data_IF_531887955215
#
_entry.id   IF_531887955215
#
_cell.length_a   1.000
_cell.length_b   1.000
_cell.length_c   1.000
_cell.angle_alpha   90.00
_cell.angle_beta   90.00
_cell.angle_gamma   90.00
#
_symmetry.space_group_name_H-M   'P 1'
#
loop_
_entity.id
_entity.type
_entity.pdbx_description
1 polymer ?
#
# COMPACT_ATOMS: atom_id res chain seq x y z
N UNK A 1 -13.61 42.44 35.94
CA UNK A 1 -14.90 41.73 36.14
C UNK A 1 -14.69 41.18 34.54
N UNK A 2 -14.10 40.29 33.66
CA UNK A 2 -13.57 39.10 33.67
C UNK A 2 -14.13 38.11 32.58
N UNK A 3 -13.98 38.26 30.97
CA UNK A 3 -14.23 37.95 30.05
C UNK A 3 -12.58 37.00 29.87
N UNK A 4 -12.97 35.70 30.21
CA UNK A 4 -12.01 34.76 30.07
C UNK A 4 -12.12 34.35 28.52
N UNK A 5 -11.05 34.41 27.80
CA UNK A 5 -10.47 34.33 26.69
C UNK A 5 -9.96 32.45 27.17
N UNK A 6 -10.97 31.57 26.72
CA UNK A 6 -11.09 29.96 26.27
C UNK A 6 -9.73 29.45 25.42
N UNK A 7 -8.69 29.51 25.72
CA UNK A 7 -7.61 29.01 24.83
C UNK A 7 -7.71 27.22 24.96
N UNK A 8 -8.46 26.58 23.88
CA UNK A 8 -8.83 25.33 23.49
C UNK A 8 -6.93 24.70 23.12
N UNK A 9 -6.06 24.81 23.73
CA UNK A 9 -5.04 24.32 23.31
C UNK A 9 -5.16 22.41 22.90
N UNK A 10 -5.17 22.72 21.61
CA UNK A 10 -4.89 21.38 21.20
C UNK A 10 -3.61 20.96 21.47
N UNK A 11 -3.77 19.83 21.98
CA UNK A 11 -2.24 18.92 22.13
C UNK A 11 -2.65 18.06 21.18
N UNK A 12 -1.63 18.41 20.49
CA UNK A 12 -1.27 17.35 18.89
C UNK A 12 -0.74 15.98 20.49
N UNK A 13 -1.51 15.07 19.80
CA UNK A 13 -1.00 14.00 20.86
C UNK A 13 -0.17 12.65 20.17
N UNK A 14 0.89 13.30 20.26
CA UNK A 14 2.46 12.53 20.03
C UNK A 14 2.53 10.76 19.97
N UNK A 15 1.71 9.98 20.99
CA UNK A 15 1.19 8.98 21.49
C UNK A 15 0.80 8.13 20.13
N UNK A 16 -0.09 8.43 19.69
CA UNK A 16 -0.42 7.47 18.64
C UNK A 16 -0.16 7.31 17.43
N UNK A 17 1.40 7.95 16.98
CA UNK A 17 1.87 7.17 15.85
C UNK A 17 3.10 7.42 16.01
N UNK A 18 3.93 6.50 15.65
CA UNK A 18 5.71 5.98 15.81
C UNK A 18 5.79 5.42 14.36
N UNK A 19 7.05 6.28 14.13
CA UNK A 19 8.30 5.92 12.75
C UNK A 19 9.18 5.85 13.22
N UNK A 20 9.59 4.56 12.55
CA UNK A 20 11.58 4.77 12.53
C UNK A 20 12.40 5.83 12.30
N UNK A 21 13.26 6.09 13.38
CA UNK A 21 14.09 7.23 12.46
C UNK A 21 15.16 6.75 11.28
N UNK A 22 14.94 5.51 11.27
CA UNK A 22 16.10 4.68 10.08
C UNK A 22 15.77 5.35 8.54
N UNK A 23 16.83 5.67 8.25
CA UNK A 23 16.45 6.02 6.74
C UNK A 23 16.25 5.01 5.86
N UNK A 24 16.17 5.66 4.88
CA UNK A 24 15.13 4.34 3.25
C UNK A 24 16.42 3.87 3.25
N UNK A 25 17.57 4.19 3.06
CA UNK A 25 18.56 3.51 2.66
C UNK A 25 19.16 2.42 4.00
N UNK A 26 19.34 2.60 5.01
CA UNK A 26 19.49 1.61 6.10
C UNK A 26 17.89 0.34 6.05
N UNK A 27 17.20 0.67 6.21
CA UNK A 27 15.78 -0.12 5.94
C UNK A 27 15.90 -1.11 5.11
N UNK A 28 16.58 -0.10 3.59
CA UNK A 28 16.69 -1.51 2.24
C UNK A 28 18.04 -2.45 2.69
N UNK A 29 19.03 -2.08 3.45
CA UNK A 29 19.88 -2.84 3.75
C UNK A 29 19.54 -3.90 4.54
N UNK A 30 18.75 -3.45 5.72
CA UNK A 30 18.41 -4.41 6.80
C UNK A 30 17.45 -5.91 6.10
N UNK A 31 16.99 -5.43 5.01
CA UNK A 31 16.12 -6.34 3.80
C UNK A 31 16.78 -7.72 3.76
N UNK A 32 18.77 -7.40 3.83
CA UNK A 32 19.02 -8.67 3.18
C UNK A 32 18.85 -9.81 4.70
N UNK A 33 18.59 -9.78 5.57
CA UNK A 33 18.55 -10.62 6.75
C UNK A 33 16.88 -11.13 6.99
N UNK A 34 16.16 -10.53 5.93
CA UNK A 34 14.28 -10.86 5.99
C UNK A 34 14.19 -11.18 4.71
N UNK A 35 12.65 -11.87 5.14
CA UNK A 35 12.35 -12.24 3.28
C UNK A 35 11.24 -11.03 3.09
N UNK A 36 11.64 -10.95 1.04
CA UNK A 36 10.99 -10.24 0.56
C UNK A 36 11.33 -11.17 -1.05
N UNK A 37 10.21 -10.43 -1.72
CA UNK A 37 11.05 -11.28 -3.31
C UNK A 37 11.74 -10.10 -4.53
N UNK A 38 11.52 -8.84 -4.25
CA UNK A 38 11.99 -7.91 -5.08
C UNK A 38 11.94 -6.77 -4.15
N UNK A 39 12.74 -5.67 -4.53
CA UNK A 39 12.83 -4.64 -4.24
C UNK A 39 12.62 -3.60 -5.59
N UNK A 40 11.02 -2.85 -5.92
CA UNK A 40 11.09 -1.64 -6.46
C UNK A 40 11.49 -0.21 -6.11
N UNK A 41 11.75 0.34 -6.81
CA UNK A 41 12.10 1.85 -6.40
C UNK A 41 12.14 2.71 -7.96
N UNK A 42 11.59 3.72 -7.53
CA UNK A 42 10.68 4.96 -8.37
C UNK A 42 11.55 5.45 -8.65
N UNK A 43 11.99 6.20 -9.55
CA UNK A 43 12.46 7.46 -10.01
C UNK A 43 11.70 8.22 -10.78
N UNK A 44 11.63 9.57 -10.43
CA UNK A 44 10.60 10.56 -10.84
C UNK A 44 11.25 11.75 -10.84
N UNK A 45 11.28 12.43 -11.95
CA UNK A 45 11.69 14.13 -11.88
C UNK A 45 11.73 14.52 -10.70
N UNK A 46 12.81 15.42 -9.81
CA UNK A 46 12.86 15.88 -8.64
C UNK A 46 11.82 16.83 -8.24
N UNK A 47 11.07 17.85 -9.46
CA UNK A 47 10.36 18.68 -9.51
C UNK A 47 9.22 17.70 -9.56
N UNK A 48 8.15 17.45 -9.43
CA UNK A 48 6.83 16.89 -9.35
C UNK A 48 5.91 16.80 -10.40
N UNK A 49 5.82 18.16 -10.95
CA UNK A 49 5.22 18.75 -12.21
C UNK A 49 5.93 18.02 -13.30
N UNK A 50 7.04 18.32 -13.61
CA UNK A 50 7.83 17.38 -14.56
C UNK A 50 7.87 15.99 -14.77
N UNK A 51 8.30 15.62 -16.13
CA UNK A 51 8.55 14.33 -16.25
C UNK A 51 10.04 13.53 -17.05
N UNK A 52 10.48 12.80 -16.25
CA UNK A 52 11.55 11.72 -16.66
C UNK A 52 11.23 12.13 -18.24
N UNK A 53 12.07 12.21 -18.84
CA UNK A 53 12.26 12.45 -21.02
C UNK A 53 11.93 10.80 -21.37
N UNK A 54 11.46 10.29 -22.03
CA UNK A 54 11.69 9.49 -22.97
C UNK A 54 12.47 9.64 -23.70
N UNK A 55 14.11 8.65 -22.79
CA UNK A 55 15.21 8.58 -23.39
C UNK A 55 15.03 7.25 -23.78
N UNK A 56 16.23 7.19 -25.02
CA UNK A 56 16.99 5.67 -25.28
C UNK A 56 16.84 4.52 -23.61
N UNK A 57 16.62 3.64 -23.55
CA UNK A 57 16.76 2.58 -22.57
C UNK A 57 18.24 2.26 -22.52
N UNK A 58 18.79 2.13 -24.09
CA UNK A 58 20.80 2.00 -23.68
C UNK A 58 21.46 2.78 -23.17
N UNK A 59 20.65 4.37 -23.29
CA UNK A 59 21.69 5.37 -23.00
C UNK A 59 21.20 5.28 -21.06
N UNK A 60 20.16 5.01 -20.73
CA UNK A 60 19.92 4.97 -19.24
C UNK A 60 21.00 3.80 -18.75
N UNK A 61 20.91 2.74 -19.52
CA UNK A 61 21.57 1.51 -19.24
C UNK A 61 22.89 1.76 -18.86
N UNK A 62 23.92 2.16 -20.12
CA UNK A 62 24.96 2.46 -20.03
C UNK A 62 25.23 3.74 -18.84
N UNK A 63 24.50 5.03 -18.95
CA UNK A 63 24.62 5.68 -17.43
C UNK A 63 24.38 5.25 -16.06
N UNK A 64 23.75 4.62 -15.94
CA UNK A 64 23.28 3.61 -14.70
C UNK A 64 24.29 2.71 -14.37
N UNK A 65 25.29 2.06 -15.74
CA UNK A 65 26.47 1.16 -15.32
C UNK A 65 27.81 1.95 -14.82
N UNK A 66 27.55 3.18 -15.11
CA UNK A 66 29.17 4.06 -14.46
C UNK A 66 28.24 4.63 -13.39
N UNK A 67 27.49 4.39 -12.42
CA UNK A 67 26.59 5.05 -11.59
C UNK A 67 26.41 3.99 -10.10
N UNK A 68 26.44 2.60 -10.84
CA UNK A 68 26.03 1.48 -9.86
C UNK A 68 26.86 0.39 -10.09
N UNK A 69 27.75 0.08 -8.97
CA UNK A 69 28.59 -0.86 -9.44
C UNK A 69 27.90 -2.56 -9.46
N UNK A 70 26.80 -2.53 -8.66
CA UNK A 70 26.52 -3.83 -8.76
C UNK A 70 25.00 -4.04 -9.63
N UNK A 71 24.70 -3.50 -10.86
CA UNK A 71 23.40 -3.04 -11.75
C UNK A 71 23.53 -4.23 -12.57
N UNK A 72 24.17 -5.67 -12.75
CA UNK A 72 23.76 -6.93 -13.01
C UNK A 72 23.00 -7.75 -12.21
N UNK A 73 22.37 -6.99 -11.14
CA UNK A 73 21.50 -7.44 -10.36
C UNK A 73 20.47 -6.90 -10.15
N UNK A 74 20.33 -5.82 -11.11
CA UNK A 74 19.05 -5.10 -11.38
C UNK A 74 18.33 -6.23 -12.39
N UNK A 75 17.15 -6.65 -11.98
CA UNK A 75 16.16 -7.93 -13.25
C UNK A 75 15.54 -7.01 -14.01
N UNK A 76 14.64 -5.71 -13.70
CA UNK A 76 14.23 -4.96 -14.96
C UNK A 76 14.38 -3.53 -14.49
N UNK A 77 14.07 -2.94 -15.72
CA UNK A 77 13.77 -1.22 -16.12
C UNK A 77 12.51 -1.18 -16.44
N UNK A 78 11.57 -0.27 -16.36
CA UNK A 78 10.16 -0.17 -17.30
C UNK A 78 9.90 1.55 -16.93
N UNK A 79 9.31 2.03 -17.79
CA UNK A 79 8.42 3.35 -17.99
C UNK A 79 7.05 2.90 -17.26
N UNK A 80 6.73 3.57 -16.60
CA UNK A 80 5.53 4.39 -15.80
C UNK A 80 4.62 5.16 -16.70
N UNK A 81 3.38 4.61 -17.10
CA UNK A 81 2.64 5.69 -17.33
C UNK A 81 2.51 7.07 -17.41
N UNK A 82 3.01 7.40 -16.36
CA UNK A 82 3.30 8.15 -15.80
C UNK A 82 4.40 9.45 -15.85
N UNK A 83 5.53 8.66 -16.42
CA UNK A 83 6.40 9.09 -16.95
C UNK A 83 7.43 9.48 -15.70
N UNK A 84 7.63 8.25 -14.76
CA UNK A 84 8.53 7.69 -13.79
C UNK A 84 9.04 6.38 -14.28
N UNK A 85 10.49 5.93 -13.89
CA UNK A 85 11.25 4.81 -14.36
C UNK A 85 11.26 4.19 -12.97
N UNK A 86 11.10 2.89 -13.27
CA UNK A 86 10.62 2.19 -12.03
C UNK A 86 11.83 0.91 -12.27
N UNK A 87 12.92 0.70 -11.70
CA UNK A 87 13.38 -0.07 -11.27
C UNK A 87 13.75 -1.21 -10.40
N UNK A 88 13.74 -2.70 -10.59
CA UNK A 88 13.24 -3.79 -9.74
C UNK A 88 14.81 -5.02 -9.70
N UNK A 89 14.82 -4.87 -8.13
CA UNK A 89 16.06 -5.73 -8.27
C UNK A 89 15.44 -6.72 -6.51
N UNK A 90 16.28 -7.63 -6.73
CA UNK A 90 16.47 -8.75 -5.27
C UNK A 90 17.36 -8.30 -4.71
N UNK A 91 18.41 -7.53 -4.91
CA UNK A 91 19.73 -7.24 -4.08
C UNK A 91 19.50 -5.59 -3.67
N UNK A 92 19.78 -5.69 -1.84
CA UNK A 92 19.26 -4.85 -1.30
C UNK A 92 20.88 -3.41 -0.97
N UNK A 93 21.75 -3.92 -1.81
CA UNK A 93 23.05 -3.27 -1.97
C UNK A 93 22.75 -2.09 -3.16
N UNK A 94 22.52 -2.92 -4.38
CA UNK A 94 22.03 -2.41 -5.69
C UNK A 94 20.70 -1.72 -5.21
N UNK A 95 20.04 -1.93 -4.67
CA UNK A 95 18.76 -1.15 -4.25
C UNK A 95 19.26 0.31 -3.52
N UNK A 96 20.01 0.11 -2.41
CA UNK A 96 20.66 1.82 -1.90
C UNK A 96 21.57 2.45 -2.62
N UNK A 97 22.06 1.66 -3.74
CA UNK A 97 22.73 2.38 -5.01
C UNK A 97 22.01 3.24 -5.91
N UNK A 98 21.27 2.61 -6.31
CA UNK A 98 20.17 3.15 -7.18
C UNK A 98 19.50 4.23 -6.42
N UNK A 99 18.84 4.19 -4.89
CA UNK A 99 18.35 5.35 -4.55
C UNK A 99 19.28 6.33 -3.86
N UNK A 100 20.66 6.44 -4.11
CA UNK A 100 21.48 7.80 -3.75
C UNK A 100 21.61 8.44 -5.39
N UNK A 101 20.83 7.76 -6.49
CA UNK A 101 20.97 8.86 -7.56
C UNK A 101 19.95 9.45 -7.47
N UNK A 102 21.12 11.21 -7.85
CA UNK A 102 20.30 12.21 -7.93
C UNK A 102 19.89 12.83 -9.18
N UNK A 103 20.98 12.39 -10.38
CA UNK A 103 20.25 12.71 -11.63
C UNK A 103 20.62 10.89 -11.99
N UNK A 104 20.04 10.94 -13.69
CA UNK A 104 19.93 10.12 -14.79
C UNK A 104 20.33 10.86 -16.08
N UNK A 105 21.20 10.65 -16.83
CA UNK A 105 21.72 11.39 -17.93
C UNK A 105 21.97 12.52 -17.30
N UNK A 106 20.67 13.69 -17.55
CA UNK A 106 21.24 15.60 -17.25
C UNK A 106 19.88 15.87 -16.87
N UNK A 107 19.07 14.77 -16.41
CA UNK A 107 17.67 14.94 -15.46
C UNK A 107 17.97 14.73 -14.18
N UNK A 108 17.39 15.66 -13.57
CA UNK A 108 17.78 15.64 -12.07
C UNK A 108 16.32 14.74 -11.12
N UNK A 109 16.37 13.66 -10.60
CA UNK A 109 15.50 12.73 -10.30
C UNK A 109 15.33 12.69 -8.66
N UNK A 110 14.25 12.24 -8.09
CA UNK A 110 14.31 11.83 -6.71
C UNK A 110 13.79 10.07 -6.54
N UNK A 111 14.05 9.70 -5.77
CA UNK A 111 13.77 8.35 -5.64
C UNK A 111 13.40 7.86 -4.30
N UNK A 112 12.29 7.12 -4.88
CA UNK A 112 11.50 6.60 -3.40
C UNK A 112 11.45 4.88 -3.30
N UNK A 113 10.95 4.21 -2.34
CA UNK A 113 11.03 2.89 -2.44
C UNK A 113 9.54 1.79 -2.75
N UNK A 114 8.98 1.44 -3.18
CA UNK A 114 7.57 0.81 -3.01
C UNK A 114 7.60 -0.11 -1.52
N UNK A 115 7.37 0.36 -0.54
CA UNK A 115 7.29 -0.54 1.14
C UNK A 115 6.00 -1.14 0.52
N UNK A 116 4.82 -0.80 -0.35
CA UNK A 116 4.08 -2.16 -0.32
C UNK A 116 4.91 -3.69 -0.60
N UNK A 117 6.09 -3.81 -1.10
CA UNK A 117 6.71 -4.70 -1.72
C UNK A 117 7.30 -5.30 -0.57
N UNK A 118 7.91 -4.59 0.30
CA UNK A 118 9.31 -4.90 1.56
C UNK A 118 8.80 -4.94 2.71
N UNK A 119 7.63 -4.79 2.82
CA UNK A 119 6.69 -4.14 4.32
C UNK A 119 5.49 -5.30 4.88
N UNK A 120 5.17 -5.50 5.81
CA UNK A 120 3.74 -6.68 6.11
C UNK A 120 3.11 -5.42 7.19
N UNK A 121 1.74 -5.87 7.13
CA UNK A 121 0.62 -5.14 8.20
C UNK A 121 0.07 -5.92 9.21
N UNK A 122 0.12 -5.58 10.24
CA UNK A 122 -0.65 -6.42 10.75
C UNK A 122 -0.86 -5.87 12.20
N UNK A 123 -2.47 -6.03 13.04
CA UNK A 123 -3.32 -5.91 14.43
C UNK A 123 -2.60 -6.56 15.14
N UNK A 124 -2.28 -5.65 16.51
CA UNK A 124 -2.47 -6.10 17.36
C UNK A 124 -3.54 -5.46 18.65
N UNK A 125 -3.84 -5.97 19.29
CA UNK A 125 -5.10 -6.06 20.24
C UNK A 125 -5.36 -5.18 21.43
N UNK A 126 -6.15 -4.89 22.24
CA UNK A 126 -5.68 -4.90 23.90
C UNK A 126 -4.00 -4.21 24.45
N UNK A 127 -4.11 -3.37 23.51
CA UNK A 127 -2.75 -2.44 23.85
C UNK A 127 -3.23 -1.41 24.68
N UNK A 128 -2.44 -0.79 26.18
CA UNK A 128 -2.71 0.54 26.86
C UNK A 128 -3.12 1.47 26.39
N UNK A 129 -3.77 2.81 26.00
CA UNK A 129 -3.95 3.86 25.27
C UNK A 129 -2.76 4.27 26.25
N UNK A 130 -2.42 4.83 27.41
CA UNK A 130 -1.57 5.34 27.71
C UNK A 130 0.23 4.86 27.83
N UNK A 131 0.23 3.59 26.87
CA UNK A 131 1.51 2.96 26.63
C UNK A 131 2.34 3.60 25.46
N UNK A 132 3.33 4.25 25.56
CA UNK A 132 3.71 5.03 24.39
C UNK A 132 4.36 4.26 23.15
N UNK A 133 3.88 4.27 22.10
CA UNK A 133 4.06 3.38 20.99
C UNK A 133 5.89 3.18 20.96
N UNK A 134 6.94 3.96 20.85
CA UNK A 134 8.24 3.96 20.43
C UNK A 134 8.82 3.05 21.76
N UNK A 135 8.45 2.50 23.20
CA UNK A 135 8.97 1.68 23.75
C UNK A 135 7.97 0.57 23.60
N UNK A 136 6.68 0.24 22.92
CA UNK A 136 5.95 -1.06 22.10
C UNK A 136 6.88 -1.15 21.47
N UNK A 137 7.39 -0.18 19.84
CA UNK A 137 8.50 -0.65 19.07
C UNK A 137 9.68 -1.44 19.71
N UNK A 138 10.15 -0.87 20.81
CA UNK A 138 11.37 -1.19 20.76
C UNK A 138 11.17 -2.78 21.96
N UNK A 139 10.28 -2.91 22.85
CA UNK A 139 10.06 -3.92 23.43
C UNK A 139 9.86 -5.07 21.88
N UNK A 140 8.94 -4.95 20.66
CA UNK A 140 8.86 -5.86 19.85
C UNK A 140 10.30 -6.43 18.96
N UNK A 141 10.83 -5.16 18.63
CA UNK A 141 12.23 -5.43 18.06
C UNK A 141 13.19 -5.83 18.81
N UNK A 142 12.97 -5.77 20.42
CA UNK A 142 14.35 -6.57 21.45
C UNK A 142 13.50 -7.83 21.47
N UNK A 143 12.44 -8.35 21.12
CA UNK A 143 11.86 -9.68 21.87
C UNK A 143 11.74 -10.37 20.69
N UNK A 144 11.22 -10.23 19.25
CA UNK A 144 10.92 -10.77 18.49
C UNK A 144 11.94 -10.35 16.98
N UNK A 145 12.72 -11.19 15.96
CA UNK A 145 13.33 -10.87 14.91
C UNK A 145 12.94 -9.84 14.17
N UNK A 146 12.22 -8.96 14.41
CA UNK A 146 11.80 -7.88 13.54
C UNK A 146 11.94 -6.53 13.64
N UNK A 147 11.97 -5.87 12.59
CA UNK A 147 12.50 -4.32 12.35
C UNK A 147 10.96 -3.79 11.97
N UNK A 148 10.52 -2.84 13.01
CA UNK A 148 9.33 -2.17 12.95
C UNK A 148 9.90 -0.61 12.50
N UNK A 149 8.97 -0.77 11.05
CA UNK A 149 9.17 0.91 10.03
C UNK A 149 8.27 1.44 10.77
N UNK A 150 6.91 1.38 11.03
CA UNK A 150 5.45 2.37 11.61
C UNK A 150 4.43 1.47 12.47
N UNK A 151 4.22 2.35 13.66
CA UNK A 151 3.36 2.29 14.38
C UNK A 151 2.13 3.05 14.54
N UNK A 152 0.56 2.82 14.36
CA UNK A 152 -0.37 3.65 14.57
C UNK A 152 -1.39 3.37 15.21
N UNK A 153 -1.57 3.87 16.10
CA UNK A 153 -3.01 3.26 17.47
C UNK A 153 -4.41 4.16 16.68
N UNK A 154 -5.17 2.89 16.35
CA UNK A 154 -6.25 3.85 16.03
C UNK A 154 -6.97 3.58 17.26
N UNK A 155 -7.43 5.05 17.40
CA UNK A 155 -8.50 5.66 18.70
C UNK A 155 -9.74 6.28 18.26
N UNK A 156 -10.40 6.03 18.42
CA UNK A 156 -11.64 6.88 18.44
C UNK A 156 -11.87 7.80 19.31
N UNK A 157 -12.39 9.02 18.19
CA UNK A 157 -12.46 10.34 19.30
C UNK A 157 -13.50 10.48 20.31
N UNK A 158 -13.10 10.99 21.67
CA UNK A 158 -13.48 11.34 22.68
C UNK A 158 -14.25 9.87 23.39
N UNK A 159 -13.20 8.50 22.71
CA UNK A 159 -13.40 7.56 23.62
C UNK A 159 -12.30 7.62 25.06
N UNK A 160 -13.12 6.67 25.59
CA UNK A 160 -12.67 6.11 26.86
C UNK A 160 -12.18 4.85 27.62
N UNK A 161 -12.09 4.38 26.12
CA UNK A 161 -11.74 3.51 25.99
C UNK A 161 -9.98 3.17 26.48
N UNK A 162 -9.61 2.35 27.49
CA UNK A 162 -7.99 1.83 27.90
C UNK A 162 -7.55 1.22 27.15
N UNK A 163 -7.94 0.56 25.90
CA UNK A 163 -6.94 -0.21 25.01
C UNK A 163 -7.83 0.62 23.74
N UNK A 164 -7.18 -0.08 22.60
CA UNK A 164 -7.03 0.37 21.31
C UNK A 164 -6.12 -0.55 20.79
N UNK A 165 -6.68 -0.86 19.20
CA UNK A 165 -5.77 -1.75 18.55
C UNK A 165 -4.65 -0.45 18.34
N UNK A 166 -3.26 -1.17 17.34
CA UNK A 166 -2.15 -0.63 17.38
C UNK A 166 -2.24 -1.30 15.75
N UNK A 167 -1.68 -0.81 14.80
CA UNK A 167 -1.51 -1.23 13.20
C UNK A 167 0.14 -1.19 13.19
N UNK A 168 0.50 -2.28 12.90
CA UNK A 168 2.24 -2.40 12.92
C UNK A 168 2.53 -2.63 11.65
N UNK A 169 3.04 -1.71 11.28
CA UNK A 169 4.05 -2.22 9.92
C UNK A 169 5.64 -2.20 9.84
N UNK A 170 5.84 -3.66 9.47
CA UNK A 170 7.10 -4.06 9.82
C UNK A 170 8.18 -4.12 8.81
N UNK A 171 9.35 -4.37 8.66
CA UNK A 171 10.16 -4.82 7.48
C UNK A 171 10.06 -5.83 7.02
N UNK A 172 10.51 -6.42 5.74
CA UNK A 172 10.29 -8.02 5.15
C UNK A 172 8.55 -8.52 4.92
N UNK A 173 8.08 -9.38 4.32
CA UNK A 173 7.06 -10.27 3.71
C UNK A 173 6.71 -11.17 4.70
N UNK A 174 7.37 -11.58 5.57
CA UNK A 174 7.15 -13.37 6.33
C UNK A 174 5.86 -12.21 7.96
N UNK A 175 5.30 -13.68 8.09
CA UNK A 175 3.93 -12.74 9.13
C UNK A 175 4.16 -13.47 9.87
N UNK A 176 4.32 -13.76 11.50
CA UNK A 176 4.23 -14.71 11.94
C UNK A 176 2.81 -14.95 12.64
N UNK A 177 2.16 -16.21 13.01
CA UNK A 177 0.96 -16.52 13.59
C UNK A 177 0.80 -15.55 14.75
N UNK A 178 1.81 -15.06 15.56
CA UNK A 178 1.80 -14.32 17.32
C UNK A 178 3.09 -13.92 17.50
N UNK A 179 3.02 -12.61 17.87
CA UNK A 179 4.58 -11.83 18.35
C UNK A 179 4.66 -11.93 19.89
N UNK A 180 5.77 -12.09 20.82
CA UNK A 180 5.98 -12.22 21.97
C UNK A 180 6.04 -10.73 22.18
N UNK A 181 5.02 -10.12 23.22
CA UNK A 181 5.08 -8.74 23.83
C UNK A 181 5.00 -9.07 25.21
N UNK A 182 6.79 -8.88 25.81
CA UNK A 182 6.72 -8.81 27.50
C UNK A 182 6.95 -10.60 27.68
N UNK A 183 5.97 -10.71 28.63
CA UNK A 183 5.99 -12.15 29.19
C UNK A 183 4.44 -13.03 28.31
N UNK A 184 3.92 -11.88 27.60
CA UNK A 184 2.85 -12.93 26.74
C UNK A 184 3.07 -13.35 24.91
N UNK A 185 2.43 -13.96 24.47
CA UNK A 185 2.31 -14.62 23.36
C UNK A 185 1.27 -13.95 22.64
N UNK A 186 1.22 -12.75 22.10
CA UNK A 186 -0.10 -11.67 21.06
C UNK A 186 -0.53 -12.37 20.10
N UNK A 187 -1.20 -13.43 19.64
CA UNK A 187 -2.12 -13.13 18.65
C UNK A 187 -1.93 -11.99 17.66
N UNK A 188 -1.76 -11.92 16.52
CA UNK A 188 -1.82 -11.28 15.52
C UNK A 188 -2.80 -10.86 14.29
N UNK A 189 -3.81 -10.26 14.22
CA UNK A 189 -4.13 -10.53 12.76
C UNK A 189 -3.83 -9.71 11.50
N UNK A 190 -3.43 -10.18 10.50
CA UNK A 190 -3.37 -9.84 9.19
C UNK A 190 -3.98 -8.64 9.45
N UNK A 191 -3.64 -7.26 8.45
CA UNK A 191 -4.25 -6.10 8.38
C UNK A 191 -5.01 -6.43 6.69
N UNK A 192 -5.63 -6.75 6.09
CA UNK A 192 -6.43 -5.99 5.24
C UNK A 192 -6.49 -4.27 5.11
N UNK A 193 -6.35 -3.79 3.77
CA UNK A 193 -7.32 -2.08 3.70
C UNK A 193 -8.55 -2.61 3.08
N UNK A 194 -9.46 -1.66 3.96
CA UNK A 194 -10.57 -1.11 3.65
C UNK A 194 -11.16 -0.79 2.02
N UNK A 195 -11.79 -1.37 1.00
CA UNK A 195 -12.11 -0.88 0.00
C UNK A 195 -12.39 0.48 0.12
N UNK A 196 -12.29 1.29 -0.49
CA UNK A 196 -12.04 3.19 -0.36
C UNK A 196 -13.02 2.91 -1.96
N UNK A 197 -14.43 3.78 -1.36
CA UNK A 197 -14.89 4.46 -2.39
C UNK A 197 -15.55 5.83 -1.82
N UNK A 198 -15.34 6.41 -3.30
CA UNK A 198 -15.57 7.85 -3.62
C UNK A 198 -16.85 8.16 -2.89
N UNK A 199 -16.83 9.42 -2.04
CA UNK A 199 -18.38 9.07 -1.10
C UNK A 199 -19.59 10.48 -2.10
N UNK A 200 -18.84 11.08 -3.28
CA UNK A 200 -20.13 11.47 -4.50
C UNK A 200 -20.06 10.28 -5.67
N UNK A 201 -19.46 9.76 -6.30
CA UNK A 201 -19.62 9.14 -7.34
C UNK A 201 -19.63 7.77 -6.63
N UNK A 202 -19.45 7.02 -5.88
CA UNK A 202 -19.30 5.62 -5.39
C UNK A 202 -18.24 4.48 -6.40
N UNK A 203 -17.42 5.37 -7.16
CA UNK A 203 -16.56 4.68 -7.83
C UNK A 203 -15.15 4.20 -7.11
N UNK A 204 -14.86 3.26 -7.17
CA UNK A 204 -13.54 2.70 -6.61
C UNK A 204 -12.32 2.80 -6.74
N UNK A 205 -12.26 4.04 -8.19
CA UNK A 205 -10.69 4.16 -8.77
C UNK A 205 -9.98 5.67 -8.55
N UNK A 206 -10.62 6.22 -7.53
CA UNK A 206 -10.26 7.54 -7.45
C UNK A 206 -10.87 8.03 -5.79
N UNK A 207 -9.89 8.79 -5.11
CA UNK A 207 -9.85 9.51 -3.80
C UNK A 207 -11.43 10.55 -3.89
N UNK A 208 -12.35 10.53 -3.16
CA UNK A 208 -13.59 11.82 -3.23
C UNK A 208 -12.94 13.04 -3.33
N UNK A 209 -11.89 13.70 -2.90
CA UNK A 209 -11.11 14.72 -3.19
C UNK A 209 -11.07 15.33 -4.49
N UNK A 210 -10.97 14.06 -5.38
CA UNK A 210 -10.47 14.73 -6.90
C UNK A 210 -11.70 14.58 -7.81
N UNK A 211 -13.15 14.26 -7.13
CA UNK A 211 -14.32 13.79 -7.71
C UNK A 211 -14.97 15.40 -7.87
N UNK A 212 -15.63 15.53 -8.98
CA UNK A 212 -15.93 16.17 -9.48
C UNK A 212 -17.47 16.24 -9.95
N UNK A 213 -17.90 14.73 -10.02
CA UNK A 213 -19.54 14.50 -9.87
C UNK A 213 -20.18 14.19 -8.61
N UNK A 214 -21.27 14.35 -8.72
CA UNK A 214 -22.28 13.90 -7.14
C UNK A 214 -23.11 13.33 -7.89
N UNK A 215 -23.59 11.85 -6.98
CA UNK A 215 -24.78 10.92 -7.72
C UNK A 215 -25.48 10.77 -6.46
N UNK A 216 -26.54 10.60 -6.64
CA UNK A 216 -27.61 9.30 -5.62
C UNK A 216 -26.82 8.09 -5.09
N UNK A 217 -26.72 7.77 -4.23
CA UNK A 217 -25.95 6.26 -3.74
C UNK A 217 -27.44 5.21 -4.10
N UNK A 218 -28.42 5.66 -4.00
CA UNK A 218 -29.92 4.71 -3.90
C UNK A 218 -29.87 4.46 -5.90
N UNK A 219 -30.34 5.94 -6.29
CA UNK A 219 -30.48 5.53 -7.44
C UNK A 219 -29.96 5.82 -8.84
N UNK A 220 -28.39 6.15 -8.28
CA UNK A 220 -27.25 6.56 -9.64
C UNK A 220 -27.33 7.78 -10.15
N UNK A 221 -28.53 8.81 -9.85
CA UNK A 221 -28.71 9.69 -10.95
C UNK A 221 -28.57 11.30 -10.28
N UNK A 222 -27.67 12.17 -10.61
CA UNK A 222 -27.58 13.60 -10.11
C UNK A 222 -28.86 14.20 -9.76
N UNK A 223 -29.35 14.36 -8.32
CA UNK A 223 -30.50 14.77 -8.01
C UNK A 223 -30.26 15.76 -6.90
N UNK A 224 -31.21 16.69 -6.63
CA UNK A 224 -31.28 17.49 -5.17
C UNK A 224 -32.46 16.92 -4.28
N UNK A 225 -32.26 17.13 -3.30
CA UNK A 225 -33.46 16.94 -2.31
C UNK A 225 -33.15 14.97 -2.12
N UNK A 226 -34.77 14.82 -1.71
CA UNK A 226 -34.70 13.52 -1.25
C UNK A 226 -34.67 12.65 -2.47
N UNK A 227 -33.82 11.40 -2.51
CA UNK A 227 -34.16 10.86 -3.34
C UNK A 227 -35.77 9.55 -3.84
N UNK A 228 -36.63 10.00 -4.49
CA UNK A 228 -37.90 8.79 -4.70
C UNK A 228 -37.77 7.78 -5.67
N UNK A 229 -36.44 7.76 -6.30
CA UNK A 229 -35.71 6.78 -7.14
C UNK A 229 -35.96 5.26 -6.75
N UNK A 230 -36.35 4.08 -7.65
CA UNK A 230 -36.15 2.91 -7.06
C UNK A 230 -34.19 2.83 -6.85
N UNK A 231 -34.10 2.08 -5.78
CA UNK A 231 -32.88 1.21 -5.45
C UNK A 231 -32.30 0.85 -6.73
N UNK A 232 -30.76 1.14 -7.45
CA UNK A 232 -30.70 0.71 -8.28
C UNK A 232 -28.61 1.12 -8.42
N UNK A 233 -27.98 0.07 -8.12
CA UNK A 233 -26.84 -0.19 -8.32
C UNK A 233 -25.89 0.67 -9.36
N UNK A 234 -25.37 1.63 -9.42
CA UNK A 234 -24.16 2.12 -10.70
C UNK A 234 -23.55 1.27 -10.98
N UNK A 235 -23.03 0.64 -10.75
CA UNK A 235 -22.13 -1.09 -10.62
C UNK A 235 -22.69 -1.83 -11.71
N UNK A 236 -23.64 -3.02 -10.82
CA UNK A 236 -24.54 -3.87 -10.73
C UNK A 236 -25.79 -3.88 -11.59
N UNK A 237 -26.47 -2.67 -11.74
CA UNK A 237 -27.90 -1.98 -11.82
C UNK A 237 -28.77 -3.27 -10.87
N UNK A 238 -28.24 -3.62 -9.65
CA UNK A 238 -28.99 -4.63 -9.00
C UNK A 238 -29.71 -3.61 -8.03
N UNK A 239 -31.01 -4.32 -7.56
CA UNK A 239 -31.71 -3.73 -6.76
C UNK A 239 -31.15 -3.61 -4.97
N UNK A 240 -30.07 -2.82 -4.79
CA UNK A 240 -29.63 -2.07 -4.03
C UNK A 240 -28.78 -0.77 -4.11
N UNK A 241 -28.50 -0.25 -2.88
CA UNK A 241 -27.61 1.25 -2.97
C UNK A 241 -26.18 0.51 -3.37
N UNK A 242 -25.60 1.72 -4.07
CA UNK A 242 -24.37 1.55 -4.65
C UNK A 242 -23.38 1.41 -3.12
N UNK A 243 -23.90 1.89 -1.97
CA UNK A 243 -22.66 1.27 -0.96
C UNK A 243 -23.29 0.15 -0.27
N UNK A 244 -23.75 -0.60 -0.54
CA UNK A 244 -24.23 -2.23 -0.27
C UNK A 244 -22.76 -2.71 -0.24
N UNK A 245 -22.09 -3.48 0.64
CA UNK A 245 -21.50 -4.40 0.71
C UNK A 245 -21.71 -6.02 -0.21
N UNK A 246 -22.71 -5.87 -0.06
CA UNK A 246 -23.48 -7.08 -0.68
C UNK A 246 -23.19 -7.20 -2.59
N UNK A 247 -22.96 -5.68 -2.96
CA UNK A 247 -22.56 -5.75 -4.47
C UNK A 247 -21.52 -6.44 -5.00
N UNK A 248 -21.51 -7.13 -6.23
CA UNK A 248 -20.59 -7.78 -6.79
C UNK A 248 -19.47 -7.28 -7.22
N UNK A 249 -19.16 -6.31 -7.60
CA UNK A 249 -18.52 -4.57 -7.52
C UNK A 249 -17.46 -4.79 -6.33
N UNK A 250 -18.07 -4.55 -5.04
CA UNK A 250 -17.88 -3.70 -3.84
C UNK A 250 -17.09 -5.56 -3.55
N UNK A 251 -17.73 -6.28 -3.83
CA UNK A 251 -17.32 -8.03 -2.85
C UNK A 251 -15.46 -7.93 -4.27
N UNK A 252 -15.69 -7.99 -5.06
CA UNK A 252 -14.83 -7.98 -6.03
C UNK A 252 -13.23 -7.10 -5.84
N UNK A 253 -13.23 -6.02 -5.39
CA UNK A 253 -12.68 -4.64 -5.38
C UNK A 253 -12.11 -5.34 -3.61
N UNK A 254 -13.01 -5.58 -2.48
CA UNK A 254 -12.63 -6.88 -1.24
C UNK A 254 -11.40 -7.20 -1.94
N UNK A 255 -11.72 -8.57 -2.19
CA UNK A 255 -10.94 -9.49 -2.98
C UNK A 255 -9.86 -9.06 -4.10
N UNK A 256 -9.77 -7.87 -4.03
CA UNK A 256 -8.50 -7.81 -4.70
C UNK A 256 -7.79 -7.08 -3.93
N UNK A 257 -8.03 -6.18 -2.90
CA UNK A 257 -7.25 -5.92 -1.88
C UNK A 257 -6.82 -7.39 -0.93
N UNK A 258 -7.58 -8.37 -0.54
CA UNK A 258 -6.53 -9.39 -0.23
C UNK A 258 -6.07 -10.20 -0.85
N UNK A 259 -6.43 -9.85 -2.02
CA UNK A 259 -4.73 -10.36 -3.22
C UNK A 259 -3.85 -9.54 -3.26
N UNK A 260 -3.92 -8.23 -3.12
CA UNK A 260 -2.48 -7.28 -2.63
C UNK A 260 -1.52 -7.64 -2.02
N UNK A 261 -2.76 -8.22 -0.57
CA UNK A 261 -2.30 -7.79 1.00
C UNK A 261 -1.14 -9.15 0.77
N UNK A 262 -1.73 -10.33 0.46
CA UNK A 262 -0.80 -11.96 0.49
C UNK A 262 0.01 -11.45 -0.53
N UNK A 263 0.41 -10.93 -1.69
CA UNK A 263 0.72 -11.42 -2.68
C UNK A 263 2.16 -10.06 -2.31
N UNK A 264 1.65 -9.34 -1.16
CA UNK A 264 2.91 -7.81 -1.17
C UNK A 264 2.72 -7.25 -2.18
N UNK A 265 1.70 -6.74 -3.60
CA UNK A 265 1.85 -6.05 -4.87
C UNK A 265 1.35 -4.55 -4.22
N UNK A 266 1.83 -3.60 -5.25
CA UNK A 266 0.67 -2.65 -5.08
C UNK A 266 -0.90 -2.65 -5.63
N UNK A 267 -1.29 -2.00 -5.72
CA UNK A 267 -2.78 -1.94 -6.04
C UNK A 267 -3.04 -2.11 -7.76
N UNK A 268 -1.86 -1.23 -8.20
CA UNK A 268 -2.01 -1.23 -9.92
C UNK A 268 -1.14 -2.84 -10.21
N UNK A 269 -0.05 -3.34 -9.76
CA UNK A 269 -0.35 -4.98 -9.89
C UNK A 269 -1.18 -5.75 -9.56
N UNK A 270 -2.12 -5.59 -8.32
CA UNK A 270 -2.74 -6.67 -8.22
C UNK A 270 -3.76 -6.29 -9.40
N UNK A 271 -4.54 -5.35 -9.95
CA UNK A 271 -5.18 -5.12 -11.09
C UNK A 271 -4.60 -5.61 -12.18
N UNK A 272 -3.73 -5.71 -12.61
CA UNK A 272 -3.07 -6.51 -13.86
C UNK A 272 -2.92 -8.39 -13.31
N UNK A 273 -2.46 -8.13 -12.11
CA UNK A 273 -2.30 -9.99 -11.96
C UNK A 273 -3.50 -10.79 -11.75
N UNK A 274 -4.67 -9.98 -11.15
CA UNK A 274 -6.32 -10.57 -10.71
C UNK A 274 -6.93 -10.48 -12.88
N UNK A 275 -6.38 -9.39 -13.58
CA UNK A 275 -6.86 -10.23 -15.08
C UNK A 275 -6.18 -11.05 -15.18
N UNK A 276 -5.04 -11.37 -15.38
CA UNK A 276 -4.20 -12.35 -15.62
C UNK A 276 -4.64 -13.48 -15.10
N UNK A 277 -4.70 -13.72 -13.99
CA UNK A 277 -5.83 -15.06 -13.17
C UNK A 277 -6.66 -15.65 -13.85
N UNK A 278 -7.58 -14.18 -14.03
CA UNK A 278 -8.58 -14.28 -14.88
C UNK A 278 -8.67 -15.22 -16.17
N UNK A 279 -7.43 -15.04 -16.94
CA UNK A 279 -7.43 -15.36 -18.20
C UNK A 279 -6.16 -16.36 -18.42
N UNK A 280 -6.04 -16.60 -16.91
CA UNK A 280 -4.99 -18.02 -16.98
C UNK A 280 -6.33 -19.30 -16.73
N UNK A 281 -7.34 -18.71 -16.26
CA UNK A 281 -8.74 -19.63 -16.06
C UNK A 281 -9.27 -20.19 -16.94
N UNK A 282 -9.27 -18.69 -18.41
CA UNK A 282 -9.80 -18.77 -19.26
C UNK A 282 -9.17 -19.88 -20.61
N UNK A 283 -7.53 -19.98 -20.71
CA UNK A 283 -6.70 -20.28 -21.16
C UNK A 283 -6.71 -22.13 -20.15
N UNK A 284 -6.79 -22.19 -19.59
CA UNK A 284 -6.78 -24.35 -18.78
C UNK A 284 -7.50 -24.25 -19.49
N UNK A 285 -8.65 -24.61 -19.70
CA UNK A 285 -9.54 -25.11 -20.00
C UNK A 285 -9.51 -24.98 -22.43
N UNK A 286 -9.08 -24.26 -22.17
CA UNK A 286 -8.73 -24.14 -23.87
C UNK A 286 -7.76 -25.06 -24.27
N UNK A 287 -6.49 -25.21 -22.93
CA UNK A 287 -5.18 -26.05 -23.20
C UNK A 287 -5.88 -27.46 -22.73
N UNK A 288 -6.68 -27.64 -22.54
CA UNK A 288 -6.91 -28.79 -21.97
C UNK A 288 -8.14 -29.63 -22.81
N UNK A 289 -8.15 -28.55 -23.67
CA UNK A 289 -9.30 -28.68 -25.08
C UNK A 289 -8.36 -29.82 -25.86
N UNK A 290 -7.18 -28.69 -26.03
CA UNK A 290 -6.41 -28.70 -27.30
C UNK A 290 -5.24 -29.68 -26.56
N UNK A 291 -4.83 -30.05 -25.64
CA UNK A 291 -4.11 -31.60 -25.44
C UNK A 291 -5.36 -33.06 -25.61
N UNK A 292 -6.66 -32.52 -25.56
CA UNK A 292 -7.32 -33.86 -25.98
C UNK A 292 -7.50 -34.02 -27.04
N UNK A 293 -7.50 -33.16 -28.04
CA UNK A 293 -7.37 -33.09 -29.20
C UNK A 293 -6.07 -33.38 -30.19
N UNK A 294 -5.09 -33.73 -29.25
CA UNK A 294 -3.78 -34.41 -30.11
C UNK A 294 -3.86 -35.74 -29.48
N UNK A 295 -4.66 -36.11 -28.66
CA UNK A 295 -4.47 -37.79 -28.31
C UNK A 295 -5.71 -38.65 -28.84
N UNK A 296 -6.07 -38.14 -30.08
CA UNK A 296 -7.26 -38.95 -30.78
C UNK A 296 -6.72 -38.60 -32.21
#
# INVERSE_FOLDING_TARGET
>A
MNDGQRSTSMTSNTNNYYKSSKSINELVLRLGEKSFEEIHIICQHSDAKLKIPRSNPFLIQADIKKHVNRHDHITNMKFSRQGKLIFSTADPVCAAQILNLDKILETPISTAVTFENITERFLIFDIPTNLPLSELAAEIMNTNDMEVVELRRFVKLNSTQEFSPVLITILGTFLPDSIKIWFTNQKIRQFVDRVRQCLHCYEFTHATRVCDRNICPRCGVNHEGLCQGPEKCIHCAGSHPATSKICPRHIHEQKLLEFKCRNHLTIGEARRGAYMLIHLKLITPMLLKLTRQLQT
#
